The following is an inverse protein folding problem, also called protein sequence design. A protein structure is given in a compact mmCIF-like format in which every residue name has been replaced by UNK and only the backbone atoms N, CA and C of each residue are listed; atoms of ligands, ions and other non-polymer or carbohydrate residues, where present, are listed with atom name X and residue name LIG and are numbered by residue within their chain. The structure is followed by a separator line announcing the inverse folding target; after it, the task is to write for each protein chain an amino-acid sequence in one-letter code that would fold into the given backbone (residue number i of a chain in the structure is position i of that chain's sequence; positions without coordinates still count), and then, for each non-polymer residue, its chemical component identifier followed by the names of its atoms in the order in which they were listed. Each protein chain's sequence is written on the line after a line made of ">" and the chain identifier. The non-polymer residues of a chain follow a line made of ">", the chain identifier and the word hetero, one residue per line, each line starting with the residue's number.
data_IF_446410042189
#
_entry.id   IF_446410042189
#
_cell.length_a   1.000
_cell.length_b   1.000
_cell.length_c   1.000
_cell.angle_alpha   90.00
_cell.angle_beta   90.00
_cell.angle_gamma   90.00
#
_symmetry.space_group_name_H-M   'P 1'
#
loop_
_entity.id
_entity.type
_entity.pdbx_description
1 polymer ?
#
# COMPACT_ATOMS: atom_id res chain seq x y z
N UNK A 1 -29.56 -10.28 -20.11
CA UNK A 1 -27.90 -10.63 -19.60
C UNK A 1 -27.43 -11.82 -19.97
N UNK A 2 -26.35 -12.42 -20.47
CA UNK A 2 -26.33 -13.83 -20.79
C UNK A 2 -25.92 -14.52 -19.20
N UNK A 3 -26.30 -15.85 -19.60
CA UNK A 3 -26.16 -17.08 -18.33
C UNK A 3 -24.45 -17.21 -17.74
N UNK A 4 -23.54 -16.88 -18.57
CA UNK A 4 -22.47 -16.81 -18.58
C UNK A 4 -21.83 -15.48 -17.67
N UNK A 5 -22.65 -14.17 -18.17
CA UNK A 5 -22.27 -13.01 -17.06
C UNK A 5 -22.75 -13.18 -16.05
N UNK A 6 -23.90 -13.76 -15.35
CA UNK A 6 -24.18 -14.13 -14.27
C UNK A 6 -23.76 -14.39 -13.52
N UNK A 7 -23.26 -15.94 -14.01
CA UNK A 7 -22.23 -16.23 -13.22
C UNK A 7 -21.09 -16.35 -13.15
N UNK A 8 -20.31 -15.23 -13.46
CA UNK A 8 -19.35 -14.67 -13.31
C UNK A 8 -19.21 -13.52 -12.60
N UNK A 9 -20.21 -12.33 -12.38
CA UNK A 9 -20.73 -11.48 -11.46
C UNK A 9 -21.00 -12.37 -9.85
N UNK A 10 -21.72 -13.16 -9.87
CA UNK A 10 -21.54 -14.26 -8.81
C UNK A 10 -20.18 -14.86 -8.14
N UNK A 11 -19.73 -15.12 -8.79
CA UNK A 11 -18.51 -15.71 -8.30
C UNK A 11 -17.72 -14.52 -8.34
N UNK A 12 -17.37 -13.51 -8.99
CA UNK A 12 -16.75 -12.63 -8.07
C UNK A 12 -17.44 -11.80 -6.93
N UNK A 13 -18.29 -11.59 -6.37
CA UNK A 13 -19.03 -11.64 -5.66
C UNK A 13 -18.93 -12.42 -4.10
N UNK A 14 -18.68 -13.58 -5.02
CA UNK A 14 -18.37 -14.50 -3.45
C UNK A 14 -16.93 -14.68 -3.52
N UNK A 15 -15.73 -14.62 -4.14
CA UNK A 15 -14.78 -14.35 -3.89
C UNK A 15 -14.19 -13.29 -2.80
N UNK A 16 -14.84 -11.54 -3.33
CA UNK A 16 -14.56 -10.66 -2.64
C UNK A 16 -15.30 -10.77 -1.31
N UNK A 17 -16.70 -11.33 -1.39
CA UNK A 17 -17.06 -11.20 0.35
C UNK A 17 -15.99 -12.23 1.01
N UNK A 18 -15.18 -13.42 0.40
CA UNK A 18 -14.21 -14.25 0.74
C UNK A 18 -13.22 -13.73 1.64
N UNK A 19 -12.89 -12.90 0.64
CA UNK A 19 -11.29 -12.04 1.13
C UNK A 19 -12.05 -10.73 2.05
N UNK A 20 -13.11 -10.44 2.11
CA UNK A 20 -13.45 -9.44 3.16
C UNK A 20 -13.51 -10.47 4.63
N UNK A 21 -13.96 -11.21 4.25
CA UNK A 21 -14.12 -12.24 5.53
C UNK A 21 -12.70 -13.13 6.18
N UNK A 22 -11.73 -13.22 5.30
CA UNK A 22 -10.31 -13.66 5.84
C UNK A 22 -9.71 -12.34 6.48
N UNK A 23 -9.47 -10.91 5.80
CA UNK A 23 -9.76 -9.67 6.46
C UNK A 23 -10.05 -9.43 7.71
N UNK A 24 -10.87 -9.68 7.56
CA UNK A 24 -11.75 -9.19 8.72
C UNK A 24 -11.36 -10.07 9.96
N UNK A 25 -11.21 -11.58 10.02
CA UNK A 25 -11.18 -12.37 10.69
C UNK A 25 -9.47 -11.87 11.20
N UNK A 26 -8.42 -11.31 9.49
CA UNK A 26 -7.27 -11.51 10.58
C UNK A 26 -7.21 -10.02 11.31
N UNK A 27 -7.91 -8.90 10.80
CA UNK A 27 -7.97 -7.46 11.76
C UNK A 27 -8.06 -8.02 13.22
N UNK A 28 -9.48 -8.52 13.49
CA UNK A 28 -10.26 -8.64 14.55
C UNK A 28 -9.02 -9.51 15.69
N UNK A 29 -8.12 -10.38 15.03
CA UNK A 29 -6.93 -10.93 15.54
C UNK A 29 -5.85 -10.07 16.03
N UNK A 30 -5.94 -8.85 15.41
CA UNK A 30 -4.44 -7.88 15.12
C UNK A 30 -4.73 -6.57 16.42
N UNK A 31 -4.03 -6.73 17.53
CA UNK A 31 -4.33 -5.53 18.20
C UNK A 31 -3.86 -4.11 17.73
N UNK A 32 -4.65 -3.44 18.21
CA UNK A 32 -3.65 -1.84 17.74
C UNK A 32 -2.08 -1.91 18.68
N UNK A 33 -1.50 -0.93 17.75
CA UNK A 33 -0.27 -0.85 18.35
C UNK A 33 0.33 0.47 17.94
N UNK A 34 1.24 0.94 19.15
CA UNK A 34 2.58 1.98 19.02
C UNK A 34 1.12 3.69 18.33
N UNK A 35 1.97 3.86 16.94
CA UNK A 35 0.98 5.21 16.39
C UNK A 35 -1.02 4.73 16.15
N UNK A 36 -1.37 3.22 16.19
CA UNK A 36 -2.57 3.55 16.70
C UNK A 36 -2.89 3.74 17.49
N UNK A 37 -2.20 3.58 18.79
CA UNK A 37 -2.94 3.60 20.60
C UNK A 37 -3.09 4.89 20.09
N UNK A 38 -1.85 6.28 19.78
CA UNK A 38 -2.14 7.51 19.82
C UNK A 38 -3.32 7.84 18.99
N UNK A 39 -3.13 7.50 17.55
CA UNK A 39 -4.16 8.11 16.80
C UNK A 39 -5.49 7.53 16.85
N UNK A 40 -6.06 6.82 17.81
CA UNK A 40 -7.16 6.29 18.90
C UNK A 40 -7.36 7.19 20.07
N UNK A 41 -6.48 7.10 20.41
CA UNK A 41 -6.68 8.53 21.74
C UNK A 41 -6.80 9.84 21.44
N UNK A 42 -6.56 10.35 20.45
CA UNK A 42 -6.99 11.62 19.29
C UNK A 42 -8.18 12.13 18.86
N UNK A 43 -8.44 10.60 17.97
CA UNK A 43 -9.86 10.01 17.95
C UNK A 43 -10.91 10.49 18.84
N UNK A 44 -10.47 9.99 19.74
CA UNK A 44 -11.71 10.14 21.04
C UNK A 44 -11.83 11.45 21.47
N UNK A 45 -11.06 11.82 21.09
CA UNK A 45 -10.91 13.75 21.83
C UNK A 45 -11.49 14.36 20.90
N UNK A 46 -11.93 14.23 19.73
CA UNK A 46 -12.99 14.39 18.43
C UNK A 46 -11.92 15.90 17.95
N UNK A 47 -10.90 15.73 17.83
CA UNK A 47 -10.41 16.69 16.79
C UNK A 47 -9.64 16.57 15.88
N UNK A 48 -10.14 15.57 15.21
CA UNK A 48 -9.48 14.47 14.34
C UNK A 48 -8.96 15.86 12.95
N UNK A 49 -9.10 16.66 12.27
CA UNK A 49 -9.02 17.75 11.36
C UNK A 49 -7.98 18.68 11.76
N UNK A 50 -8.28 18.98 13.13
CA UNK A 50 -6.93 19.57 13.55
C UNK A 50 -5.73 19.01 14.45
N UNK A 51 -6.19 18.06 14.85
CA UNK A 51 -4.71 16.86 14.83
C UNK A 51 -3.81 16.59 13.39
N UNK A 52 -4.93 16.43 12.64
CA UNK A 52 -4.22 16.30 10.75
C UNK A 52 -3.37 17.42 10.33
N UNK A 53 -3.82 18.50 10.45
CA UNK A 53 -3.40 19.91 10.53
C UNK A 53 -1.80 19.99 11.11
N UNK A 54 -2.27 19.88 12.99
CA UNK A 54 -1.22 19.62 13.31
C UNK A 54 0.24 18.72 13.47
N UNK A 55 -0.23 17.50 12.48
CA UNK A 55 0.82 16.44 11.84
C UNK A 55 1.15 17.44 10.97
N UNK A 56 0.90 17.72 9.95
CA UNK A 56 0.85 18.25 8.64
C UNK A 56 2.56 19.63 9.09
N UNK A 57 1.83 20.20 9.83
CA UNK A 57 2.76 21.64 10.48
C UNK A 57 4.14 20.70 11.36
N UNK A 58 3.87 20.13 11.70
CA UNK A 58 4.84 19.74 12.92
C UNK A 58 5.42 18.43 12.48
N UNK A 59 5.15 17.39 11.76
CA UNK A 59 5.39 15.75 11.53
C UNK A 59 5.83 15.26 10.04
N UNK A 60 4.99 15.17 9.51
CA UNK A 60 5.01 14.46 8.16
C UNK A 60 3.84 15.39 7.18
N UNK A 61 3.84 15.53 6.15
CA UNK A 61 2.59 15.82 4.80
C UNK A 61 1.58 14.96 4.79
N UNK A 62 1.64 13.94 5.09
CA UNK A 62 0.97 12.51 4.95
C UNK A 62 -0.93 13.16 5.44
N UNK A 63 -0.98 14.48 5.50
CA UNK A 63 -2.71 14.69 6.18
C UNK A 63 -3.70 13.75 5.69
N UNK A 64 -3.84 13.35 4.56
CA UNK A 64 -5.17 12.23 4.07
C UNK A 64 -5.04 11.10 5.05
N UNK A 65 -4.01 10.62 5.14
CA UNK A 65 -3.26 9.14 5.39
C UNK A 65 -3.86 9.11 6.88
N UNK A 66 -3.15 9.75 7.75
CA UNK A 66 -3.35 9.91 8.93
C UNK A 66 -4.77 10.37 9.62
N UNK A 67 -5.07 11.06 8.82
CA UNK A 67 -7.05 11.63 8.83
C UNK A 67 -7.29 10.06 8.96
N UNK A 68 -7.65 9.41 7.81
CA UNK A 68 -8.37 8.58 7.34
C UNK A 68 -7.41 7.44 8.45
N UNK A 69 -6.90 7.13 8.97
CA UNK A 69 -6.31 6.14 9.83
C UNK A 69 -7.41 6.60 11.38
N UNK A 70 -7.32 7.93 12.04
CA UNK A 70 -8.47 8.73 13.19
C UNK A 70 -9.57 8.40 13.00
N UNK A 71 -10.23 8.78 11.63
CA UNK A 71 -11.40 8.04 11.49
C UNK A 71 -12.21 6.79 11.66
N UNK A 72 -10.84 6.02 11.09
CA UNK A 72 -11.13 3.80 11.05
C UNK A 72 -11.52 4.09 12.85
N UNK A 73 -10.54 4.96 13.21
CA UNK A 73 -9.77 4.40 14.55
C UNK A 73 -11.22 5.19 15.76
N UNK A 74 -12.48 5.76 15.04
CA UNK A 74 -13.56 6.02 16.08
C UNK A 74 -14.22 4.80 16.14
N UNK A 75 -14.19 4.29 15.49
CA UNK A 75 -15.23 2.55 15.42
C UNK A 75 -14.01 1.36 16.62
N UNK A 76 -13.13 2.35 17.14
CA UNK A 76 -11.72 1.35 17.72
C UNK A 76 -11.16 -0.08 17.04
N UNK A 77 -10.79 -1.29 17.92
CA UNK A 77 -9.87 -2.01 16.91
C UNK A 77 -11.20 -2.33 16.29
N UNK A 78 -12.85 -2.63 17.05
CA UNK A 78 -13.77 -4.17 15.92
C UNK A 78 -14.01 -3.07 14.65
N UNK A 79 -14.29 -1.65 15.17
CA UNK A 79 -14.66 -0.84 13.93
C UNK A 79 -13.76 -0.70 12.67
N UNK A 80 -12.53 -0.38 13.10
CA UNK A 80 -11.73 -0.78 12.09
C UNK A 80 -11.38 -1.82 11.52
N UNK A 81 -11.03 -2.89 12.52
CA UNK A 81 -11.25 -3.59 11.61
C UNK A 81 -12.44 -4.37 10.50
N UNK A 82 -13.56 -3.83 10.32
CA UNK A 82 -14.88 -3.96 9.58
C UNK A 82 -14.29 -2.81 8.50
N UNK A 83 -13.76 -2.22 8.65
CA UNK A 83 -13.75 -0.69 7.46
C UNK A 83 -12.30 -1.61 6.57
N UNK A 84 -11.44 -1.88 7.79
CA UNK A 84 -10.09 -1.93 6.90
C UNK A 84 -10.59 -3.26 5.93
N UNK A 85 -10.93 -4.57 6.47
CA UNK A 85 -11.73 -5.76 5.70
C UNK A 85 -12.47 -5.23 4.61
N UNK A 86 -13.60 -4.10 4.65
CA UNK A 86 -14.18 -4.01 3.63
C UNK A 86 -13.08 -3.04 2.28
N UNK A 87 -12.59 -1.92 2.67
CA UNK A 87 -12.11 -1.16 1.80
C UNK A 87 -10.21 -2.06 1.08
N UNK A 88 -10.02 -2.99 1.58
CA UNK A 88 -9.13 -4.32 1.33
C UNK A 88 -9.76 -4.77 -0.04
N UNK A 89 -11.06 -5.17 -0.03
CA UNK A 89 -11.79 -6.02 -0.99
C UNK A 89 -12.28 -4.59 -1.80
N UNK A 90 -12.36 -3.86 -1.70
CA UNK A 90 -12.67 -2.67 -2.42
C UNK A 90 -11.18 -2.38 -3.48
N UNK A 91 -10.22 -2.51 -2.36
CA UNK A 91 -8.73 -2.36 -3.63
C UNK A 91 -8.44 -3.25 -4.40
N UNK A 92 -8.51 -4.76 -3.75
CA UNK A 92 -9.03 -5.98 -4.94
C UNK A 92 -9.92 -5.69 -6.06
N UNK A 93 -11.18 -5.29 -6.06
CA UNK A 93 -11.90 -4.80 -6.81
C UNK A 93 -11.31 -4.06 -7.93
N UNK A 94 -10.70 -2.63 -7.33
CA UNK A 94 -10.29 -1.96 -8.20
C UNK A 94 -9.36 -2.47 -8.84
N UNK A 95 -8.40 -3.13 -8.42
CA UNK A 95 -7.22 -3.89 -9.27
C UNK A 95 -8.03 -4.83 -10.07
N UNK A 96 -8.88 -5.74 -9.94
CA UNK A 96 -9.37 -6.61 -10.81
C UNK A 96 -9.63 -5.62 -12.45
N UNK A 97 -10.50 -4.51 -11.63
CA UNK A 97 -10.69 -3.52 -13.12
C UNK A 97 -9.74 -3.04 -14.20
N UNK A 98 -8.74 -2.66 -13.37
CA UNK A 98 -7.94 -1.94 -14.15
C UNK A 98 -6.88 -2.51 -14.75
N UNK A 99 -7.03 -4.33 -14.48
CA UNK A 99 -5.67 -5.23 -14.98
C UNK A 99 -6.59 -5.96 -15.88
N UNK A 100 -7.74 -5.56 -16.39
CA UNK A 100 -9.12 -5.94 -17.19
C UNK A 100 -9.17 -7.11 -17.19
N UNK A 101 -8.94 -8.09 -15.80
CA UNK A 101 -9.53 -9.27 -15.56
C UNK A 101 -10.66 -9.73 -15.08
N UNK A 102 -12.13 -8.35 -15.28
CA UNK A 102 -13.31 -8.67 -15.31
C UNK A 102 -14.22 -8.38 -16.33
N UNK A 103 -13.05 -8.38 -17.76
CA UNK A 103 -13.89 -8.02 -19.09
C UNK A 103 -14.33 -9.07 -19.39
N UNK A 104 -15.41 -9.25 -19.83
CA UNK A 104 -16.35 -10.19 -20.60
C UNK A 104 -15.36 -10.39 -22.03
N UNK A 105 -15.21 -11.66 -22.03
CA UNK A 105 -14.26 -12.29 -23.09
C UNK A 105 -12.43 -12.40 -22.67
N UNK A 106 -12.12 -11.83 -21.70
CA UNK A 106 -11.31 -12.18 -20.72
C UNK A 106 -11.56 -12.83 -19.70
N UNK A 107 -12.46 -12.89 -19.27
CA UNK A 107 -12.71 -13.54 -17.89
C UNK A 107 -12.59 -14.87 -17.52
N UNK A 108 -11.02 -15.00 -17.19
CA UNK A 108 -10.88 -16.51 -16.68
C UNK A 108 -10.62 -16.34 -14.98
N UNK A 109 -11.27 -17.36 -14.37
CA UNK A 109 -11.22 -17.69 -12.83
C UNK A 109 -9.75 -17.54 -12.59
N UNK A 110 -8.91 -18.61 -12.95
CA UNK A 110 -7.51 -18.59 -12.81
C UNK A 110 -6.68 -16.86 -12.96
N UNK A 111 -6.94 -16.04 -13.83
CA UNK A 111 -7.01 -15.10 -13.98
C UNK A 111 -7.08 -14.11 -12.89
N UNK A 112 -8.14 -13.95 -12.59
CA UNK A 112 -8.62 -13.42 -11.43
C UNK A 112 -7.80 -13.77 -10.15
N UNK A 113 -8.01 -14.99 -9.83
CA UNK A 113 -7.32 -15.56 -8.61
C UNK A 113 -5.90 -15.67 -8.46
N UNK A 114 -5.07 -15.49 -9.54
CA UNK A 114 -3.71 -15.30 -10.12
C UNK A 114 -3.11 -13.99 -9.66
N UNK A 115 -3.90 -12.90 -10.11
CA UNK A 115 -3.55 -11.36 -9.56
C UNK A 115 -4.12 -11.07 -8.15
N UNK A 116 -5.43 -11.98 -7.50
CA UNK A 116 -5.33 -11.73 -5.89
C UNK A 116 -4.02 -12.50 -5.38
N UNK A 117 -3.54 -13.29 -5.69
CA UNK A 117 -2.65 -14.31 -5.58
C UNK A 117 -1.34 -13.43 -5.32
N UNK A 118 -1.35 -12.87 -6.87
CA UNK A 118 0.43 -11.74 -6.83
C UNK A 118 0.13 -10.65 -5.87
N UNK A 119 -1.14 -10.15 -5.63
CA UNK A 119 -0.81 -9.02 -4.46
C UNK A 119 -0.74 -9.60 -3.21
N UNK A 120 -1.37 -11.10 -2.48
CA UNK A 120 -0.64 -11.30 -1.55
C UNK A 120 0.69 -11.58 -1.12
N UNK A 121 1.22 -12.34 -2.33
CA UNK A 121 2.68 -12.91 -2.35
C UNK A 121 3.64 -12.18 -2.70
N UNK A 122 3.38 -10.76 -3.51
CA UNK A 122 4.47 -9.84 -3.85
C UNK A 122 4.46 -8.68 -3.27
N UNK A 123 3.16 -8.12 -2.52
CA UNK A 123 3.19 -7.04 -1.91
C UNK A 123 4.18 -6.66 -0.97
N UNK A 124 5.64 -6.16 -0.94
CA UNK A 124 6.01 -6.02 0.34
C UNK A 124 5.69 -5.42 1.69
N UNK A 125 6.05 -6.03 3.06
CA UNK A 125 5.01 -5.49 4.18
C UNK A 125 4.15 -5.61 4.32
N UNK A 126 3.40 -6.60 3.97
CA UNK A 126 1.58 -6.87 3.67
C UNK A 126 1.44 -6.61 4.76
N UNK A 127 1.46 -7.22 6.30
CA UNK A 127 0.44 -6.19 7.42
C UNK A 127 1.02 -5.11 8.18
N UNK A 128 1.80 -4.64 7.48
CA UNK A 128 2.18 -3.17 7.80
C UNK A 128 1.78 -2.16 6.91
N UNK A 129 1.45 -2.73 5.55
CA UNK A 129 0.48 -2.03 4.80
C UNK A 129 -1.04 -2.15 4.60
N UNK A 130 -1.92 -3.73 5.25
CA UNK A 130 -2.88 -3.70 4.77
C UNK A 130 -3.54 -4.11 6.52
N UNK A 131 -2.74 -4.22 7.53
CA UNK A 131 -2.75 -5.03 8.27
C UNK A 131 -3.34 -3.47 10.13
N UNK A 132 -1.67 -3.29 9.99
CA UNK A 132 -1.50 -2.43 11.07
C UNK A 132 -2.49 -0.70 10.42
N UNK A 133 -2.88 -0.23 11.48
CA UNK A 133 -4.07 0.83 11.10
C UNK A 133 -3.07 2.33 10.52
N UNK A 134 -2.18 2.34 11.35
CA UNK A 134 -1.24 3.81 10.50
C UNK A 134 -0.70 3.75 9.65
N UNK A 135 -0.63 2.22 9.25
CA UNK A 135 0.15 1.78 7.52
C UNK A 135 -1.45 1.52 6.56
N UNK A 136 -2.38 1.15 7.32
CA UNK A 136 -3.50 1.07 6.12
C UNK A 136 -3.80 2.77 5.90
N UNK A 137 -3.93 3.61 6.56
CA UNK A 137 -4.09 4.76 6.17
C UNK A 137 -3.33 5.61 5.65
N UNK A 138 -1.74 5.25 5.50
CA UNK A 138 -1.03 5.94 4.73
C UNK A 138 -0.37 5.04 3.36
N UNK A 139 -0.85 3.88 3.44
CA UNK A 139 -0.60 3.14 2.31
C UNK A 139 -1.48 2.41 1.34
N UNK A 140 -2.54 1.85 2.20
CA UNK A 140 -3.71 1.41 1.25
C UNK A 140 -4.81 2.16 0.80
N UNK A 141 -4.99 2.58 1.79
CA UNK A 141 -6.48 3.95 1.59
C UNK A 141 -5.80 4.86 0.35
N UNK A 142 -4.80 5.57 0.34
CA UNK A 142 -4.37 6.15 -0.37
C UNK A 142 -3.91 5.73 -2.05
N UNK A 143 -3.83 3.87 -2.06
CA UNK A 143 -3.52 3.01 -2.76
C UNK A 143 -5.24 2.80 -3.70
N UNK A 144 -6.09 2.72 -3.15
CA UNK A 144 -7.51 2.72 -3.30
C UNK A 144 -7.40 4.20 -4.55
N UNK A 145 -7.40 5.36 -3.65
CA UNK A 145 -7.08 6.93 -4.51
C UNK A 145 -6.31 6.66 -5.96
N UNK A 146 -5.27 6.03 -6.05
CA UNK A 146 -4.46 5.70 -6.84
C UNK A 146 -4.88 4.91 -7.85
N UNK A 147 -5.24 3.90 -7.14
CA UNK A 147 -6.43 3.00 -8.79
C UNK A 147 -6.91 3.40 -9.24
N UNK A 148 -7.74 4.35 -8.36
CA UNK A 148 -9.56 4.24 -8.74
C UNK A 148 -9.04 5.89 -9.83
N UNK A 149 -7.69 7.25 -9.77
CA UNK A 149 -7.71 7.89 -10.35
C UNK A 149 -6.71 6.94 -11.50
N UNK A 150 -6.16 5.94 -11.44
CA UNK A 150 -5.65 5.54 -12.72
C UNK A 150 -6.43 4.84 -13.77
N UNK A 151 -7.88 4.18 -13.37
CA UNK A 151 -8.46 3.29 -13.56
C UNK A 151 -9.41 4.10 -14.41
N UNK A 152 -9.70 5.37 -13.34
CA UNK A 152 -10.64 6.75 -14.69
C UNK A 152 -9.90 7.24 -15.59
N UNK A 153 -8.45 7.57 -14.99
CA UNK A 153 -7.58 8.21 -15.76
C UNK A 153 -7.21 7.94 -17.30
N UNK A 154 -7.08 6.58 -17.58
CA UNK A 154 -7.00 5.64 -18.69
C UNK A 154 -8.35 5.71 -19.79
N UNK A 155 -9.36 5.21 -18.82
CA UNK A 155 -10.68 5.06 -19.76
C UNK A 155 -11.07 6.99 -19.97
N UNK A 156 -10.02 7.69 -19.83
CA UNK A 156 -10.99 8.95 -20.06
C UNK A 156 -11.95 9.16 -21.30
N UNK A 157 -12.99 10.21 -20.96
CA UNK A 157 -13.69 10.58 -21.78
C UNK A 157 -13.97 12.02 -22.23
N UNK A 158 -14.55 13.25 -23.22
CA UNK A 158 -15.01 14.10 -23.18
C UNK A 158 -16.18 14.41 -22.49
N UNK A 159 -16.91 13.94 -21.50
CA UNK A 159 -17.70 13.64 -20.68
C UNK A 159 -17.48 15.01 -19.66
N UNK A 160 -18.05 16.26 -19.25
CA UNK A 160 -17.92 17.24 -18.42
C UNK A 160 -17.79 16.37 -17.10
N UNK A 161 -18.96 15.59 -16.76
CA UNK A 161 -18.39 15.01 -15.60
C UNK A 161 -16.87 14.40 -15.05
N UNK A 162 -15.95 14.42 -16.36
CA UNK A 162 -14.77 13.83 -16.20
C UNK A 162 -13.85 14.94 -15.53
N UNK A 163 -14.39 16.34 -16.39
CA UNK A 163 -13.67 17.21 -15.56
C UNK A 163 -13.50 17.62 -14.40
N UNK A 164 -14.89 17.24 -13.85
CA UNK A 164 -15.15 17.30 -12.22
C UNK A 164 -14.32 16.18 -11.15
N UNK A 165 -14.60 14.56 -11.71
CA UNK A 165 -13.64 13.74 -10.67
C UNK A 165 -12.55 13.93 -11.05
N UNK A 166 -11.99 13.83 -12.08
CA UNK A 166 -10.24 13.25 -12.18
C UNK A 166 -9.37 14.33 -11.59
N UNK A 167 -9.62 15.96 -11.63
CA UNK A 167 -8.77 16.88 -10.69
C UNK A 167 -9.15 16.66 -9.25
N UNK A 168 -10.26 16.24 -8.66
CA UNK A 168 -10.35 16.10 -7.68
C UNK A 168 -9.37 14.87 -7.23
N UNK A 169 -9.64 13.26 -8.00
CA UNK A 169 -8.98 12.27 -7.71
C UNK A 169 -7.59 12.42 -7.66
N UNK A 170 -7.00 13.25 -8.70
CA UNK A 170 -5.78 13.76 -9.14
C UNK A 170 -4.98 14.52 -7.84
N UNK A 171 -6.10 15.39 -7.14
CA UNK A 171 -5.46 16.04 -6.17
C UNK A 171 -5.07 15.21 -4.84
N UNK A 172 -5.69 14.32 -4.14
CA UNK A 172 -5.61 13.12 -3.74
C UNK A 172 -5.04 12.28 -4.01
N UNK A 173 -4.64 11.68 -5.07
CA UNK A 173 -3.51 11.25 -5.28
C UNK A 173 -2.18 11.75 -5.40
N UNK A 174 -2.08 13.23 -5.76
CA UNK A 174 -0.63 13.77 -5.69
C UNK A 174 -0.52 14.08 -3.95
N UNK A 175 -1.66 14.26 -3.57
CA UNK A 175 -0.86 14.51 -1.79
C UNK A 175 -1.48 13.05 -1.25
N UNK A 176 -0.81 11.99 -1.56
CA UNK A 176 -0.96 10.51 -0.96
C UNK A 176 -0.20 10.32 -0.18
N UNK A 177 1.75 9.65 -0.69
CA UNK A 177 2.58 9.32 -0.18
C UNK A 177 3.48 9.84 -1.11
N UNK A 178 4.61 10.15 -0.79
CA UNK A 178 5.73 10.82 -1.72
C UNK A 178 6.28 9.95 -3.04
N UNK A 179 6.43 9.12 -2.78
CA UNK A 179 7.16 8.31 -3.53
C UNK A 179 6.28 7.22 -4.86
N UNK A 180 4.65 7.22 -4.18
CA UNK A 180 3.72 6.20 -4.96
C UNK A 180 3.23 7.84 -6.05
N UNK A 181 2.90 8.45 -5.14
CA UNK A 181 2.16 10.19 -6.28
C UNK A 181 3.16 10.31 -7.28
N UNK A 182 4.73 10.44 -6.92
CA UNK A 182 5.47 10.70 -7.91
C UNK A 182 5.29 9.72 -9.47
N UNK A 183 5.02 8.38 -9.06
CA UNK A 183 5.29 7.24 -9.90
C UNK A 183 3.63 7.12 -10.92
N UNK A 184 2.88 7.30 -9.44
CA UNK A 184 0.98 7.92 -10.35
C UNK A 184 1.34 9.08 -11.33
N UNK A 185 1.90 10.25 -11.36
CA UNK A 185 1.54 11.52 -12.04
C UNK A 185 2.95 10.70 -13.24
N UNK A 186 4.21 9.72 -13.21
CA UNK A 186 4.80 9.85 -14.12
C UNK A 186 4.10 8.71 -15.46
N UNK A 187 3.17 7.95 -14.86
CA UNK A 187 2.25 7.24 -14.96
C UNK A 187 0.88 7.98 -16.50
N UNK A 188 0.37 8.95 -15.67
CA UNK A 188 -0.23 9.89 -16.20
C UNK A 188 0.23 10.65 -17.36
N UNK A 189 1.17 11.13 -17.26
CA UNK A 189 2.03 12.00 -18.50
C UNK A 189 2.36 10.46 -19.16
N UNK A 190 2.83 9.46 -19.06
CA UNK A 190 2.93 8.44 -20.43
C UNK A 190 1.63 7.86 -20.63
N UNK A 191 0.85 8.28 -20.16
CA UNK A 191 -0.69 7.48 -20.58
C UNK A 191 -1.33 8.67 -21.64
N UNK A 192 -1.20 10.13 -21.11
CA UNK A 192 -0.83 11.24 -22.12
C UNK A 192 -0.59 11.26 -23.32
N UNK A 193 1.03 10.76 -23.44
CA UNK A 193 1.45 10.92 -24.45
C UNK A 193 1.15 9.59 -25.11
N UNK A 194 1.18 8.37 -24.98
CA UNK A 194 0.42 7.05 -25.64
C UNK A 194 -0.50 7.83 -26.46
N UNK A 195 -1.68 7.87 -25.61
CA UNK A 195 -2.86 8.01 -26.37
C UNK A 195 -2.52 9.53 -27.16
N UNK A 196 -1.97 10.39 -27.22
CA UNK A 196 -1.52 11.65 -28.18
C UNK A 196 -1.26 10.71 -29.59
N UNK A 197 -0.26 9.91 -29.13
CA UNK A 197 0.84 9.23 -30.28
C UNK A 197 -0.55 8.27 -31.20
N UNK A 198 -1.42 7.57 -30.33
CA UNK A 198 -2.25 6.84 -31.15
C UNK A 198 -3.47 7.01 -31.58
N UNK A 199 -4.11 7.79 -30.61
CA UNK A 199 -5.35 8.40 -30.74
C UNK A 199 -5.32 10.20 -31.51
N UNK A 200 -4.45 10.67 -31.56
CA UNK A 200 -4.07 12.02 -32.04
C UNK A 200 -4.76 12.87 -30.88
N UNK A 201 -5.27 12.90 -29.69
CA UNK A 201 -6.18 13.84 -29.15
C UNK A 201 -5.67 13.91 -27.98
N UNK A 202 -6.38 14.79 -27.02
CA UNK A 202 -6.08 15.17 -25.48
C UNK A 202 -7.44 15.45 -24.59
N UNK A 203 -7.51 15.08 -23.76
CA UNK A 203 -8.78 14.95 -22.95
C UNK A 203 -8.45 15.97 -21.92
N UNK A 204 -8.92 17.08 -21.95
CA UNK A 204 -9.07 18.64 -21.17
C UNK A 204 -8.98 17.57 -19.81
N UNK A 205 -10.01 16.42 -19.36
CA UNK A 205 -10.24 15.71 -17.96
C UNK A 205 -9.14 15.50 -17.67
N UNK A 206 -8.42 15.08 -18.23
CA UNK A 206 -6.69 14.38 -18.05
C UNK A 206 -5.87 15.49 -17.58
N UNK A 207 -5.72 16.35 -18.64
CA UNK A 207 -4.70 17.84 -18.56
C UNK A 207 -4.84 18.12 -16.73
N UNK A 208 -6.24 18.84 -16.60
CA UNK A 208 -6.74 18.76 -15.36
C UNK A 208 -6.28 17.94 -14.30
N UNK A 209 -6.68 16.43 -14.48
CA UNK A 209 -6.43 15.61 -13.38
C UNK A 209 -4.54 15.97 -13.25
N UNK A 210 -3.89 15.79 -14.33
CA UNK A 210 -2.63 15.76 -13.94
C UNK A 210 -2.53 17.14 -13.30
N UNK A 211 -2.51 18.10 -13.72
CA UNK A 211 -1.94 19.25 -13.17
C UNK A 211 -2.59 19.87 -11.25
N UNK A 212 -3.67 19.02 -11.05
CA UNK A 212 -4.13 18.46 -9.82
C UNK A 212 -3.51 17.48 -8.89
N UNK A 213 -3.04 16.66 -9.64
CA UNK A 213 -2.11 15.39 -8.86
C UNK A 213 -0.50 16.14 -8.41
N UNK A 214 -0.17 17.35 -10.05
CA UNK A 214 1.00 17.97 -9.47
C UNK A 214 0.85 19.21 -8.35
N UNK A 215 -0.49 19.30 -7.86
CA UNK A 215 -0.45 20.82 -7.03
C UNK A 215 -0.84 19.60 -5.62
N UNK A 216 -1.24 18.92 -6.02
CA UNK A 216 -1.45 17.78 -4.16
C UNK A 216 0.30 17.19 -4.04
N UNK A 217 1.22 16.64 -4.85
CA UNK A 217 2.35 16.91 -4.76
C UNK A 217 3.01 17.31 -4.11
N UNK A 218 3.10 18.71 -4.55
CA UNK A 218 3.80 20.08 -4.29
C UNK A 218 3.22 20.26 -2.69
N UNK A 219 1.83 20.55 -2.34
CA UNK A 219 1.52 20.51 -0.73
C UNK A 219 2.25 19.43 0.48
N UNK A 220 2.26 17.93 -0.66
CA UNK A 220 3.24 17.27 0.25
C UNK A 220 4.39 17.28 0.77
N UNK A 221 5.13 17.12 -0.58
CA UNK A 221 6.82 17.63 -0.68
C UNK A 221 6.86 18.96 0.23
N UNK A 222 6.33 19.74 -0.11
CA UNK A 222 6.24 21.25 0.73
C UNK A 222 5.76 21.67 2.28
N UNK A 223 5.51 19.97 2.93
CA UNK A 223 4.78 20.29 4.00
C UNK A 223 5.80 20.86 4.92
N UNK A 224 5.57 22.03 6.09
CA UNK A 224 6.35 22.14 7.15
C UNK A 224 6.94 21.26 8.19
N UNK A 225 5.95 19.99 8.49
CA UNK A 225 6.11 18.92 8.98
C UNK A 225 7.57 18.04 8.37
N UNK A 226 7.19 17.64 7.47
CA UNK A 226 8.15 16.87 6.54
C UNK A 226 9.53 17.31 6.79
N UNK A 227 9.68 18.79 6.50
CA UNK A 227 10.80 19.84 7.02
C UNK A 227 11.25 19.64 8.13
N UNK A 228 10.69 19.70 9.08
CA UNK A 228 10.84 19.80 11.01
C UNK A 228 11.29 18.23 10.93
N UNK A 229 10.38 17.26 10.32
CA UNK A 229 11.16 15.87 10.58
C UNK A 229 12.42 15.91 10.15
N UNK A 230 12.73 15.79 8.76
CA UNK A 230 13.88 16.01 8.48
C UNK A 230 15.32 16.41 9.02
N UNK A 231 15.14 17.60 9.74
CA UNK A 231 15.95 18.43 10.14
C UNK A 231 16.31 17.87 11.26
N UNK A 232 15.05 17.21 12.40
CA UNK A 232 15.30 16.70 13.93
C UNK A 232 15.77 14.82 13.55
N UNK A 233 15.02 14.34 12.74
CA UNK A 233 15.55 12.52 12.72
C UNK A 233 17.12 12.19 11.89
N UNK A 234 16.99 13.12 11.10
CA UNK A 234 18.58 13.14 10.13
C UNK A 234 19.10 14.13 9.56
N UNK A 235 19.45 14.94 11.09
CA UNK A 235 19.93 16.37 10.75
C UNK A 235 21.49 16.62 10.06
N UNK A 236 22.15 15.66 9.94
CA UNK A 236 23.39 15.18 8.92
C UNK A 236 23.06 15.41 7.39
N UNK A 237 21.95 14.48 6.79
CA UNK A 237 21.04 14.56 5.99
C UNK A 237 21.74 15.49 4.95
N UNK A 238 21.11 16.71 5.25
CA UNK A 238 21.28 18.49 4.63
C UNK A 238 22.90 18.27 4.04
N UNK A 239 23.83 17.86 5.29
CA UNK A 239 25.32 18.49 5.17
C UNK A 239 25.69 17.09 4.11
N UNK A 240 25.22 16.31 3.17
CA UNK A 240 26.33 15.59 2.89
C UNK A 240 25.80 15.55 1.48
N UNK A 241 26.95 15.83 0.74
CA UNK A 241 26.39 16.05 -0.72
C UNK A 241 25.50 14.51 -1.68
N UNK A 242 24.38 15.70 -2.45
CA UNK A 242 23.32 14.82 -2.89
C UNK A 242 23.86 13.58 -3.54
N UNK A 243 24.98 13.82 -4.34
CA UNK A 243 25.21 12.59 -5.09
C UNK A 243 25.64 11.33 -4.56
N UNK A 244 26.70 11.72 -3.30
CA UNK A 244 27.14 10.55 -2.01
C UNK A 244 25.70 9.89 -1.61
N UNK A 245 24.85 11.01 -0.90
CA UNK A 245 24.24 9.99 -0.05
C UNK A 245 22.92 9.46 -1.05
N UNK A 246 22.31 10.01 -2.45
CA UNK A 246 21.93 8.94 -3.41
C UNK A 246 22.75 7.94 -4.13
N UNK A 247 23.83 7.80 -3.76
CA UNK A 247 24.77 6.67 -4.37
C UNK A 247 24.17 5.08 -3.24
N UNK A 248 24.37 6.18 -2.08
CA UNK A 248 24.34 5.13 -1.06
C UNK A 248 22.54 4.46 -0.69
N UNK A 249 22.63 5.12 -0.71
CA UNK A 249 20.36 5.06 -0.48
C UNK A 249 20.48 3.95 -1.55
N UNK A 250 21.25 4.42 -2.85
CA UNK A 250 21.02 3.37 -3.87
C UNK A 250 21.27 1.67 -3.84
N UNK A 251 22.53 2.13 -3.25
CA UNK A 251 23.43 0.87 -3.08
C UNK A 251 22.47 0.07 -1.80
N UNK A 252 21.94 0.34 -0.65
CA UNK A 252 21.48 0.18 -0.15
C UNK A 252 20.15 -0.95 -0.16
N UNK A 253 19.51 -0.42 -1.23
CA UNK A 253 18.16 0.02 -1.96
C UNK A 253 18.18 -1.50 -2.89
N UNK A 254 19.03 -1.30 -3.81
CA UNK A 254 19.29 -2.58 -4.21
C UNK A 254 19.52 -4.17 -3.19
N UNK A 255 20.22 -3.78 -2.43
CA UNK A 255 20.72 -4.70 -1.32
C UNK A 255 19.64 -4.76 -0.65
N UNK A 256 18.65 -4.18 -0.40
CA UNK A 256 17.95 -4.89 0.34
C UNK A 256 16.67 -5.84 -0.51
N UNK A 257 16.37 -5.02 -1.78
CA UNK A 257 15.59 -5.45 -2.58
C UNK A 257 16.57 -7.08 -3.10
N UNK A 258 17.75 -7.24 -3.13
CA UNK A 258 18.43 -8.63 -3.40
C UNK A 258 18.59 -9.24 -2.16
N UNK A 259 18.03 -9.05 -0.85
CA UNK A 259 17.73 -9.81 0.17
C UNK A 259 16.58 -10.37 0.64
N UNK A 260 15.80 -9.61 -0.16
CA UNK A 260 14.17 -10.22 -0.06
C UNK A 260 13.64 -11.32 -1.40
N UNK A 261 13.64 -12.66 -0.96
CA UNK A 261 13.59 -13.71 -1.98
C UNK A 261 12.00 -13.80 -2.78
N UNK A 262 11.32 -12.66 -2.39
CA UNK A 262 9.61 -12.62 -2.77
C UNK A 262 9.99 -10.94 -3.94
N UNK A 263 10.66 -10.35 -4.05
CA UNK A 263 11.42 -9.15 -4.41
C UNK A 263 11.76 -9.83 -5.73
N UNK A 264 13.02 -10.47 -5.24
CA UNK A 264 13.96 -10.97 -6.72
C UNK A 264 13.06 -11.82 -7.39
N UNK A 265 12.43 -13.07 -6.93
CA UNK A 265 11.57 -13.54 -7.42
C UNK A 265 9.99 -12.97 -8.25
N UNK A 266 9.62 -11.39 -8.31
CA UNK A 266 8.85 -11.19 -8.81
C UNK A 266 9.35 -10.20 -9.45
N UNK A 267 10.59 -9.63 -9.47
CA UNK A 267 11.49 -8.99 -10.78
C UNK A 267 11.88 -9.88 -11.81
N UNK A 268 12.40 -11.14 -11.59
CA UNK A 268 12.37 -12.28 -12.60
C UNK A 268 10.79 -12.37 -13.26
N UNK A 269 10.06 -12.72 -12.41
CA UNK A 269 8.84 -12.72 -13.39
C UNK A 269 8.16 -11.82 -14.34
N UNK A 270 8.65 -10.55 -13.27
CA UNK A 270 7.88 -9.12 -14.03
C UNK A 270 8.92 -9.06 -15.64
N UNK A 271 10.48 -9.38 -16.01
CA UNK A 271 11.13 -9.37 -17.04
C UNK A 271 10.82 -10.09 -17.87
N UNK A 272 10.31 -11.88 -17.61
CA UNK A 272 9.80 -12.59 -18.25
C UNK A 272 8.14 -12.21 -18.90
N UNK A 273 7.65 -11.63 -18.24
CA UNK A 273 6.18 -11.33 -19.01
C UNK A 273 6.52 -10.51 -19.69
N UNK A 274 7.74 -8.66 -19.61
CA UNK A 274 7.75 -7.79 -20.69
C UNK A 274 8.37 -8.72 -21.56
N UNK A 275 9.34 -9.90 -21.50
CA UNK A 275 9.71 -10.62 -22.99
C UNK A 275 8.39 -11.12 -23.53
N UNK A 276 7.53 -11.80 -23.15
CA UNK A 276 6.75 -12.68 -23.43
C UNK A 276 5.46 -11.73 -24.51
N UNK A 277 5.62 -10.58 -23.79
CA UNK A 277 4.26 -9.41 -24.16
C UNK A 277 5.05 -8.65 -25.08
N UNK A 278 6.03 -8.48 -25.29
CA UNK A 278 6.93 -7.58 -26.48
C UNK A 278 6.96 -8.74 -27.52
N UNK A 279 7.11 -10.17 -27.77
CA UNK A 279 6.99 -10.90 -28.75
C UNK A 279 6.12 -11.38 -28.99
N UNK A 280 4.99 -10.92 -28.60
CA UNK A 280 3.33 -11.70 -28.72
C UNK A 280 2.32 -11.08 -28.11
N UNK A 281 2.40 -9.86 -27.88
CA UNK A 281 1.60 -8.53 -27.48
C UNK A 281 0.99 -7.72 -29.10
N UNK A 282 0.17 -7.50 -30.01
CA UNK A 282 -0.42 -7.39 -31.36
C UNK A 282 -0.42 -5.87 -30.97
N UNK A 283 -1.25 -5.60 -29.63
CA UNK A 283 -1.98 -4.55 -29.50
C UNK A 283 -1.26 -3.96 -29.05
N UNK A 284 0.21 -2.46 -29.50
CA UNK A 284 0.75 -1.99 -29.06
C UNK A 284 0.42 -0.92 -27.98
N UNK A 285 -1.07 0.05 -28.28
CA UNK A 285 -1.45 0.81 -26.94
C UNK A 285 -1.64 0.19 -26.22
N UNK A 286 -2.30 -1.18 -25.85
CA UNK A 286 -2.31 -1.73 -24.46
C UNK A 286 -0.84 -2.25 -24.20
N UNK A 287 -0.14 -2.55 -24.75
CA UNK A 287 1.18 -2.94 -24.32
C UNK A 287 1.78 -1.69 -23.43
N UNK A 288 1.98 -0.78 -24.25
CA UNK A 288 2.61 0.33 -24.09
C UNK A 288 1.88 0.80 -22.56
N UNK A 289 0.80 1.12 -22.39
CA UNK A 289 -0.04 1.49 -21.42
C UNK A 289 0.21 0.25 -20.19
N UNK A 290 0.25 -1.06 -20.79
CA UNK A 290 0.71 -2.07 -19.18
C UNK A 290 2.28 -1.33 -19.24
N UNK A 291 3.04 -1.23 -20.39
CA UNK A 291 4.20 -0.96 -19.80
C UNK A 291 4.46 0.29 -18.68
N UNK A 292 4.10 1.68 -19.05
CA UNK A 292 3.82 2.55 -18.56
C UNK A 292 3.81 2.33 -16.61
N UNK A 293 2.91 1.49 -16.10
CA UNK A 293 2.51 1.12 -15.12
C UNK A 293 3.49 -0.06 -14.30
N UNK A 294 4.28 -0.40 -15.08
CA UNK A 294 5.99 -0.60 -14.83
C UNK A 294 6.67 0.62 -14.68
N UNK A 295 6.88 0.92 -15.45
CA UNK A 295 8.12 2.35 -15.22
C UNK A 295 7.90 3.01 -13.96
N UNK A 296 6.42 3.11 -14.05
CA UNK A 296 6.00 4.33 -13.03
C UNK A 296 5.80 3.45 -11.61
N UNK A 297 5.74 2.33 -11.35
CA UNK A 297 6.30 1.46 -10.76
C UNK A 297 8.17 1.23 -10.07
N UNK A 298 8.41 1.15 -10.85
CA UNK A 298 9.80 1.14 -10.58
C UNK A 298 10.21 2.16 -10.27
N UNK A 299 10.25 3.66 -10.89
CA UNK A 299 10.44 4.75 -10.60
C UNK A 299 10.10 5.33 -9.14
N UNK A 300 8.34 4.73 -8.89
CA UNK A 300 8.29 4.59 -7.14
C UNK A 300 9.21 4.04 -6.06
N UNK A 301 10.24 2.79 -6.53
CA UNK A 301 11.24 2.46 -5.85
C UNK A 301 12.38 3.49 -6.01
N UNK A 302 12.76 3.51 -6.87
CA UNK A 302 14.03 4.38 -7.37
C UNK A 302 14.30 5.75 -6.64
N UNK A 303 12.98 6.42 -6.44
CA UNK A 303 13.08 8.15 -5.81
C UNK A 303 13.35 7.53 -4.72
N UNK A 304 13.06 6.74 -4.16
CA UNK A 304 13.34 6.17 -2.57
C UNK A 304 14.94 6.20 -2.33
N UNK A 305 15.41 6.40 -3.05
CA UNK A 305 17.05 6.69 -2.89
C UNK A 305 17.55 7.87 -3.08
N UNK A 306 16.31 8.75 -2.95
CA UNK A 306 16.70 10.49 -2.82
C UNK A 306 15.93 10.86 -1.10
N UNK A 307 15.90 10.09 -0.58
CA UNK A 307 14.59 9.88 0.76
C UNK A 307 15.50 9.80 1.82
N UNK A 308 15.53 10.38 3.03
CA UNK A 308 16.44 10.26 4.24
C UNK A 308 16.20 8.69 5.09
N UNK A 309 14.86 8.20 4.02
CA UNK A 309 14.51 6.72 4.82
C UNK A 309 13.80 6.45 4.01
N UNK A 310 13.67 4.55 4.40
CA UNK A 310 12.15 4.00 3.60
C UNK A 310 12.49 3.26 1.96
N UNK A 311 14.10 3.74 1.76
CA UNK A 311 15.01 2.81 0.97
C UNK A 311 15.52 1.45 1.68
N UNK A 312 15.13 1.07 2.42
CA UNK A 312 15.19 -0.79 3.30
C UNK A 312 14.27 -1.09 3.82
N UNK A 313 13.05 -0.43 4.02
CA UNK A 313 11.79 -0.37 4.57
C UNK A 313 10.61 -1.42 3.65
N UNK A 314 10.19 -2.24 3.76
CA UNK A 314 9.47 -2.86 2.85
C UNK A 314 7.81 -2.70 2.83
N UNK A 315 7.79 -1.66 3.67
CA UNK A 315 6.12 -0.84 3.69
C UNK A 315 6.41 0.21 2.53
N UNK A 316 7.43 0.58 2.01
CA UNK A 316 7.54 2.03 1.38
C UNK A 316 7.60 1.54 -0.26
N UNK A 317 8.09 0.67 -0.42
CA UNK A 317 7.89 -0.46 -1.59
C UNK A 317 6.81 -0.57 -2.37
N UNK A 318 5.53 -0.83 -1.14
CA UNK A 318 4.70 -1.53 -1.56
C UNK A 318 3.73 -1.03 -2.46
N UNK A 319 3.62 0.15 -2.74
CA UNK A 319 2.97 0.85 -3.95
C UNK A 319 3.43 0.90 -5.13
N UNK A 320 4.75 1.09 -5.18
CA UNK A 320 5.51 0.60 -6.40
C UNK A 320 5.53 -1.05 -6.91
N UNK A 321 5.19 -1.99 -6.13
CA UNK A 321 5.02 -3.26 -6.07
C UNK A 321 3.51 -2.96 -6.73
N UNK A 322 2.76 -2.77 -6.73
CA UNK A 322 1.23 -2.73 -6.76
C UNK A 322 0.94 -2.91 -8.02
N UNK A 323 1.41 -1.19 -8.57
CA UNK A 323 1.36 -0.26 -9.84
C UNK A 323 2.54 -1.75 -10.98
N UNK A 324 3.63 -2.36 -10.53
CA UNK A 324 3.85 -2.92 -11.20
C UNK A 324 3.40 -4.69 -11.57
N UNK A 325 2.33 -4.66 -10.54
CA UNK A 325 1.05 -6.03 -10.61
C UNK A 325 0.26 -5.39 -11.36
N UNK A 326 -0.05 -4.38 -11.22
CA UNK A 326 -1.28 -4.16 -12.35
C UNK A 326 -0.36 -4.11 -14.06
N UNK A 327 0.60 -3.65 -14.26
CA UNK A 327 1.54 -3.01 -15.68
C UNK A 327 1.44 -4.70 -15.88
N UNK A 328 2.07 -5.66 -15.35
CA UNK A 328 2.41 -6.97 -15.60
C UNK A 328 0.89 -7.87 -15.94
N UNK A 329 -0.11 -7.85 -15.37
CA UNK A 329 -1.52 -8.49 -15.39
C UNK A 329 -1.88 -7.37 -16.77
N UNK A 330 -1.55 -6.30 -16.82
CA UNK A 330 -2.01 -5.65 -18.20
C UNK A 330 -0.89 -5.74 -19.87
N UNK A 331 0.04 -6.30 -19.06
CA UNK A 331 1.08 -6.71 -20.45
C UNK A 331 0.59 -8.60 -20.95
N UNK A 332 0.09 -9.04 -19.99
CA UNK A 332 -0.60 -10.15 -20.67
C UNK A 332 -2.20 -10.51 -20.82
N UNK A 333 -2.52 -9.02 -21.13
CA UNK A 333 -3.70 -8.86 -21.99
C UNK A 333 -3.84 -9.25 -23.38
N UNK A 334 -3.44 -10.50 -23.40
CA UNK A 334 -3.19 -10.78 -25.18
C UNK A 334 -3.67 -12.22 -25.33
N UNK A 335 -4.34 -12.23 -26.43
CA UNK A 335 -4.78 -13.73 -26.72
C UNK A 335 -3.34 -14.49 -27.22
N UNK A 336 -2.52 -15.33 -26.39
CA UNK A 336 -1.28 -16.19 -26.18
C UNK A 336 -2.30 -17.46 -27.20
N UNK A 337 -0.73 -18.14 -28.13
CA UNK A 337 -1.04 -19.23 -28.37
C UNK A 337 -1.06 -20.29 -27.30
N UNK A 338 -1.44 -21.29 -28.21
CA UNK A 338 -1.74 -22.66 -26.99
C UNK A 338 -0.56 -23.23 -26.08
N UNK A 339 0.84 -22.74 -26.59
CA UNK A 339 2.15 -23.07 -25.92
C UNK A 339 2.09 -22.39 -24.58
N UNK A 340 1.69 -21.00 -24.92
CA UNK A 340 2.08 -19.97 -23.97
C UNK A 340 1.43 -19.80 -23.44
N UNK A 341 -0.24 -20.47 -23.70
CA UNK A 341 -1.21 -19.82 -22.69
C UNK A 341 -0.61 -20.64 -21.47
N UNK A 342 -0.60 -22.05 -21.83
CA UNK A 342 0.06 -23.32 -21.10
C UNK A 342 0.93 -22.84 -20.23
N UNK A 343 2.04 -22.42 -20.32
CA UNK A 343 3.05 -21.98 -19.73
C UNK A 343 2.67 -21.17 -18.72
N UNK A 344 1.85 -19.96 -18.95
CA UNK A 344 1.11 -18.94 -18.58
C UNK A 344 0.08 -19.67 -17.24
N UNK A 345 -0.88 -20.52 -17.15
CA UNK A 345 -1.65 -21.57 -16.59
C UNK A 345 -0.64 -22.10 -15.71
N UNK A 346 0.55 -22.50 -15.75
CA UNK A 346 0.97 -23.44 -15.31
C UNK A 346 1.85 -22.39 -13.99
N UNK A 347 2.68 -21.23 -14.87
CA UNK A 347 2.74 -20.58 -13.57
C UNK A 347 2.17 -19.61 -13.02
N UNK A 348 0.78 -19.21 -13.36
CA UNK A 348 0.07 -19.33 -12.72
C UNK A 348 -0.80 -20.12 -11.08
N UNK A 349 -1.22 -20.99 -11.66
CA UNK A 349 -1.16 -22.23 -10.56
C UNK A 349 -0.12 -22.22 -9.39
N UNK A 350 1.15 -21.94 -9.70
CA UNK A 350 2.60 -22.16 -8.89
C UNK A 350 2.33 -20.71 -8.00
N UNK A 351 2.04 -19.38 -8.65
CA UNK A 351 1.70 -18.14 -7.64
C UNK A 351 0.79 -18.28 -6.72
N UNK A 352 -0.18 -19.09 -7.29
CA UNK A 352 -1.18 -19.20 -6.46
C UNK A 352 -1.02 -20.37 -5.20
N UNK A 353 -0.50 -21.39 -5.64
CA UNK A 353 -0.09 -22.39 -4.50
C UNK A 353 1.04 -22.05 -3.55
N UNK A 354 1.74 -20.95 -4.10
CA UNK A 354 3.04 -20.30 -3.41
C UNK A 354 2.76 -19.51 -2.32
N UNK A 355 1.44 -17.92 -3.05
CA UNK A 355 0.79 -17.53 -2.20
C UNK A 355 0.10 -17.92 -1.01
N UNK A 356 -1.10 -19.22 -1.35
CA UNK A 356 -1.68 -20.31 -0.40
C UNK A 356 -0.82 -20.44 0.84
N UNK A 357 0.06 -21.16 0.39
CA UNK A 357 1.49 -21.57 1.23
C UNK A 357 1.89 -20.26 2.32
N UNK A 358 2.23 -19.32 1.56
CA UNK A 358 2.97 -18.03 2.53
C UNK A 358 1.81 -17.56 3.04
N UNK A 359 1.15 -17.75 2.71
CA UNK A 359 -0.16 -16.96 3.97
C UNK A 359 -0.44 -17.63 5.23
N UNK A 360 -0.66 -18.68 4.44
CA UNK A 360 -1.27 -19.86 5.96
C UNK A 360 -0.14 -19.83 7.06
N UNK A 361 1.27 -20.03 6.43
CA UNK A 361 1.90 -19.83 7.17
C UNK A 361 2.70 -18.59 8.00
N UNK A 362 2.39 -17.58 7.33
CA UNK A 362 2.65 -16.13 7.55
C UNK A 362 1.70 -15.89 8.47
N UNK A 363 0.51 -16.07 8.66
CA UNK A 363 -0.66 -16.12 9.36
C UNK A 363 -0.40 -16.83 10.71
N UNK A 364 -0.72 -17.79 10.84
CA UNK A 364 0.27 -18.53 12.20
C UNK A 364 1.30 -17.79 12.77
N UNK A 365 2.08 -17.36 12.21
CA UNK A 365 3.33 -16.77 12.89
C UNK A 365 3.02 -15.57 12.98
N UNK A 366 2.13 -14.66 12.47
CA UNK A 366 1.56 -13.32 13.01
C UNK A 366 0.76 -13.75 13.95
N UNK A 367 -0.15 -14.87 14.08
CA UNK A 367 -0.76 -14.88 15.50
C UNK A 367 0.23 -15.30 16.61
N UNK A 368 1.15 -15.61 16.43
CA UNK A 368 1.89 -15.81 17.68
C UNK A 368 2.33 -14.15 18.39
N UNK A 369 2.87 -13.51 17.39
CA UNK A 369 3.51 -12.05 18.38
C UNK A 369 1.81 -11.16 18.67
N UNK A 370 0.81 -11.26 17.64
CA UNK A 370 -0.07 -10.94 18.70
C UNK A 370 -1.26 -11.21 19.37
N UNK A 371 -0.43 -13.06 19.97
CA UNK A 371 -1.20 -13.35 20.99
C UNK A 371 -0.35 -12.43 22.33
N UNK A 372 1.07 -12.81 21.89
CA UNK A 372 1.64 -12.14 23.35
C UNK A 372 1.79 -10.62 23.14
N UNK A 373 0.91 -9.67 22.45
CA UNK A 373 1.14 -8.00 22.45
C UNK A 373 -0.20 -8.17 23.11
N UNK A 374 -1.39 -8.93 22.86
CA UNK A 374 -2.48 -9.21 23.51
C UNK A 374 -2.42 -9.37 24.93
N UNK A 375 -1.54 -10.23 25.21
CA UNK A 375 -0.99 -10.65 26.89
C UNK A 375 -0.02 -9.39 27.43
N UNK A 376 0.32 -8.76 26.99
CA UNK A 376 1.03 -7.62 27.92
C UNK A 376 -0.23 -6.43 27.92
N UNK A 377 -0.78 -5.95 26.98
CA UNK A 377 -2.03 -5.50 27.06
C UNK A 377 -2.81 -5.59 28.38
N UNK A 378 -3.36 -6.96 28.46
CA UNK A 378 -4.05 -7.74 29.52
C UNK A 378 -3.23 -7.60 31.23
N UNK A 379 -2.01 -7.48 31.03
CA UNK A 379 -1.06 -7.19 31.97
C UNK A 379 -1.18 -5.97 32.31
N UNK A 380 -1.02 -4.33 31.51
CA UNK A 380 -1.24 -3.45 31.38
C UNK A 380 -2.54 -3.13 32.19
N UNK A 381 -3.80 -3.60 31.55
CA UNK A 381 -5.34 -3.55 31.94
C UNK A 381 -5.56 -3.77 33.10
N UNK A 382 -5.26 -4.93 34.07
CA UNK A 382 -5.39 -5.66 35.04
C UNK A 382 -3.91 -4.88 36.47
N UNK A 383 -3.37 -4.16 35.70
CA UNK A 383 -2.55 -3.90 36.79
C UNK A 383 -2.94 -2.90 37.94
N UNK A 384 -2.60 -3.31 39.38
CA UNK A 384 -3.43 -2.72 40.13
C UNK A 384 -2.58 -0.85 40.92
N UNK A 385 -0.88 -0.99 40.22
CA UNK A 385 -0.66 0.02 40.42
C UNK A 385 -0.40 0.70 38.75
N UNK A 386 -1.65 2.13 39.19
CA UNK A 386 -1.30 2.55 37.71
C UNK A 386 -0.23 3.66 37.67
N UNK A 387 0.27 4.19 38.68
CA UNK A 387 1.42 5.17 38.66
C UNK A 387 2.92 4.22 38.11
N UNK A 388 3.33 3.61 38.32
CA UNK A 388 3.94 2.56 37.63
C UNK A 388 3.63 0.88 37.12
N UNK A 389 3.71 1.26 35.85
CA UNK A 389 3.55 -0.38 35.26
C UNK A 389 4.93 -0.66 34.55
N UNK A 390 5.23 -1.73 35.06
CA UNK A 390 6.58 -2.42 34.55
C UNK A 390 5.99 -3.93 33.64
N UNK A 391 6.35 -4.06 32.37
CA UNK A 391 6.50 -5.38 31.62
C UNK A 391 7.46 -5.89 31.14
N UNK A 392 7.68 -7.02 30.56
CA UNK A 392 8.36 -7.71 30.03
C UNK A 392 8.77 -7.69 28.70
N UNK A 393 9.89 -7.46 27.82
CA UNK A 393 9.67 -7.26 26.24
C UNK A 393 9.06 -8.48 25.76
N UNK A 394 8.81 -8.43 24.51
CA UNK A 394 8.36 -9.36 23.66
C UNK A 394 9.37 -10.04 22.99
N UNK A 395 9.59 -10.75 23.50
CA UNK A 395 11.09 -11.86 22.45
C UNK A 395 10.25 -12.79 22.05
N UNK A 396 9.91 -12.09 20.43
CA UNK A 396 9.72 -12.83 19.16
C UNK A 396 9.97 -12.07 18.69
N UNK A 397 10.96 -12.71 17.45
CA UNK A 397 11.51 -11.78 15.96
C UNK A 397 11.25 -12.98 15.14
N UNK A 398 10.46 -12.84 14.07
CA UNK A 398 10.33 -13.40 13.09
C UNK A 398 10.23 -12.43 11.97
N UNK A 399 11.20 -12.90 11.07
CA UNK A 399 11.10 -12.05 9.41
C UNK A 399 10.13 -12.21 8.80
N UNK A 400 8.68 -11.71 8.88
CA UNK A 400 7.64 -12.41 8.03
C UNK A 400 6.19 -11.32 7.78
N UNK A 401 6.72 -10.70 6.97
CA UNK A 401 5.79 -9.46 6.08
C UNK A 401 4.41 -9.59 6.38
N UNK A 402 3.98 -10.57 6.88
CA UNK A 402 2.68 -11.21 6.96
C UNK A 402 2.16 -10.55 8.87
N UNK A 403 3.50 -10.46 9.71
CA UNK A 403 3.25 -9.98 10.77
C UNK A 403 3.27 -8.21 10.90
N UNK A 404 2.04 -7.89 11.72
CA UNK A 404 2.54 -6.01 12.05
C UNK A 404 3.80 -6.37 13.09
N UNK A 405 4.95 -6.51 13.87
CA UNK A 405 5.86 -7.47 14.40
C UNK A 405 7.19 -6.20 13.48
N UNK A 406 7.17 -6.35 11.91
CA UNK A 406 7.75 -5.44 11.48
C UNK A 406 7.82 -4.21 11.19
N UNK A 407 6.41 -3.53 11.95
CA UNK A 407 6.51 -2.17 12.21
C UNK A 407 6.56 -1.97 14.05
N UNK A 408 6.76 -2.87 14.61
CA UNK A 408 6.12 -2.63 16.45
C UNK A 408 7.33 -2.06 16.77
N UNK A 409 7.46 -0.83 17.85
CA UNK A 409 8.18 -0.44 18.37
C UNK A 409 8.57 -0.93 19.80
N UNK A 410 9.68 -1.75 20.72
CA UNK A 410 9.46 -2.07 21.66
C UNK A 410 9.12 -0.95 22.54
N UNK A 411 8.76 -1.26 23.80
CA UNK A 411 8.92 -0.30 25.17
C UNK A 411 10.45 -0.08 25.37
N UNK A 412 10.59 1.01 26.17
CA UNK A 412 11.86 1.98 26.61
C UNK A 412 11.86 1.80 28.49
N UNK A 413 12.86 1.89 28.79
CA UNK A 413 13.00 2.34 30.32
C UNK A 413 12.60 3.98 30.69
N UNK A 414 12.98 4.82 29.51
CA UNK A 414 12.34 6.28 29.45
C UNK A 414 10.74 6.18 29.12
N UNK A 415 10.16 6.02 30.32
CA UNK A 415 8.62 6.40 30.23
C UNK A 415 8.24 7.90 29.21
N UNK A 416 9.25 8.89 28.84
CA UNK A 416 8.65 9.85 28.14
C UNK A 416 9.06 9.48 26.58
N UNK A 417 9.60 8.60 26.36
CA UNK A 417 10.13 8.16 25.26
C UNK A 417 9.31 7.49 24.29
N UNK A 418 8.76 7.50 22.70
CA UNK A 418 8.12 6.72 22.15
C UNK A 418 8.38 5.36 22.16
N UNK A 419 8.24 4.21 22.48
CA UNK A 419 5.92 4.31 22.05
C UNK A 419 5.71 4.31 23.29
N UNK A 420 6.69 4.66 24.71
CA UNK A 420 5.89 4.89 25.86
C UNK A 420 4.98 5.93 26.30
N UNK A 421 4.88 6.93 25.89
CA UNK A 421 3.98 8.22 25.88
C UNK A 421 2.73 8.01 25.11
N UNK A 422 2.95 7.09 24.18
CA UNK A 422 1.54 6.57 23.63
C UNK A 422 0.38 5.58 24.31
N UNK A 423 1.46 5.00 25.31
CA UNK A 423 0.91 3.68 25.63
C UNK A 423 0.03 4.50 27.08
N UNK A 424 0.66 5.42 27.42
CA UNK A 424 0.26 5.78 28.53
C UNK A 424 -1.27 6.69 28.51
N UNK A 425 -1.74 7.26 27.92
CA UNK A 425 -2.59 7.74 27.54
C UNK A 425 -3.88 6.92 26.97
N UNK A 426 -3.84 6.17 26.17
CA UNK A 426 -4.21 5.43 25.98
C UNK A 426 -4.90 3.96 26.92
N UNK A 427 -3.96 3.46 27.85
CA UNK A 427 -4.72 2.23 28.98
C UNK A 427 -4.69 3.60 30.51
N UNK A 428 -4.58 4.61 30.33
CA UNK A 428 -5.08 5.57 31.23
C UNK A 428 -4.02 4.71 32.35
N UNK A 429 -2.40 4.85 32.67
CA UNK A 429 -1.46 4.73 33.45
C UNK A 429 -0.76 5.88 33.62
N UNK A 430 -0.23 6.27 34.55
CA UNK A 430 0.55 7.21 34.66
C UNK A 430 2.13 7.10 33.73
N UNK A 431 2.96 6.35 34.16
CA UNK A 431 4.16 5.82 33.80
C UNK A 431 4.08 4.12 33.93
N UNK A 432 4.74 4.23 32.29
CA UNK A 432 4.99 2.54 31.68
C UNK A 432 6.55 2.33 31.33
N UNK A 433 7.30 1.39 31.74
CA UNK A 433 8.74 0.66 31.48
C UNK A 433 8.42 -0.44 31.36
N UNK A 434 9.94 -0.61 30.39
CA UNK A 434 10.10 -1.93 30.33
C UNK A 434 10.83 -2.41 31.38
N UNK A 435 10.98 -3.99 31.57
CA UNK A 435 11.82 -4.26 32.35
C UNK A 435 13.20 -5.14 31.93
#
# INVERSE_FOLDING_TARGET
>A
MSKKKQFSQFFIALLLITIFLIMLVWNLKTPLMDDDLWFRYQAVQGHIIRDGIQDYMTWNGRFWGQTFCRVSLLGGQKGSSILNAFLFAILIFLILKITDALQDGNFSLLRVVTVISAIYLFTPGFASVFIWRAGVGNYMDTMIIYISYLLLFVNATNKKLACLYLPMLGFFAGWGNENTSGGVILISILVICIQYVFIKRFYLSQILGLVFSLIGLAILVMSPGGHNRLVTTHPNFLQESIIRRTLSNFKQLVAFILSQKQMVLFFVLLVLVIIVATLYNKNRYQYLIGLSFVIGGVASILVLAFAPEGFNESRAFSGGFILMIVGMFKLLSFNAENRISLIINIISVMIIMLSFYRVVVGYKDAMVFNHNLSARYSIIINSKNKENVYVEPISYNSNNDYSIENSFFELTNDPNAFPNNVYEPYFKVKKIYLK
#
